data_IF_434568587740
#
_entry.id   IF_434568587740
#
_cell.length_a   1.000
_cell.length_b   1.000
_cell.length_c   1.000
_cell.angle_alpha   90.00
_cell.angle_beta   90.00
_cell.angle_gamma   90.00
#
_symmetry.space_group_name_H-M   'P 1'
#
loop_
_entity.id
_entity.type
_entity.pdbx_description
1 polymer ?
#
# COMPACT_ATOMS: atom_id res chain seq x y z
N UNK A 1 14.42 35.61 16.61
CA UNK A 1 13.35 35.78 15.38
C UNK A 1 13.88 35.18 14.35
N UNK A 2 13.61 33.60 14.39
CA UNK A 2 11.58 33.51 14.02
C UNK A 2 11.72 31.79 14.52
N UNK A 3 11.04 31.45 15.58
CA UNK A 3 10.63 29.98 15.77
C UNK A 3 9.50 29.66 16.23
N UNK A 4 8.52 30.43 15.47
CA UNK A 4 6.90 30.74 15.49
C UNK A 4 6.75 29.38 14.34
N UNK A 5 7.23 28.43 14.34
CA UNK A 5 7.31 26.89 13.40
C UNK A 5 7.01 25.73 13.96
N UNK A 6 5.86 25.45 14.68
CA UNK A 6 5.40 24.26 15.97
C UNK A 6 5.48 23.13 14.45
N UNK A 7 6.31 21.82 15.52
CA UNK A 7 6.65 20.76 14.73
C UNK A 7 5.36 20.04 13.57
N UNK A 8 6.40 18.98 12.87
CA UNK A 8 5.09 18.23 11.69
C UNK A 8 4.82 17.08 12.47
N UNK A 9 5.78 16.27 13.21
CA UNK A 9 5.26 15.38 14.31
C UNK A 9 5.19 15.41 15.55
N UNK A 10 4.82 14.61 16.59
CA UNK A 10 5.16 14.71 17.25
C UNK A 10 5.08 13.31 18.13
N UNK A 11 5.63 12.51 19.25
CA UNK A 11 5.77 11.38 19.81
C UNK A 11 4.75 11.32 21.22
N UNK A 12 3.87 10.81 20.82
CA UNK A 12 2.95 10.37 22.16
C UNK A 12 3.68 10.40 23.33
N UNK A 13 2.98 11.02 24.40
CA UNK A 13 3.13 11.60 25.57
C UNK A 13 3.59 9.65 26.83
N UNK A 14 1.95 8.83 26.39
CA UNK A 14 2.08 7.83 27.39
C UNK A 14 2.75 6.70 26.08
N UNK A 15 3.59 5.94 26.52
CA UNK A 15 4.09 5.23 25.97
C UNK A 15 2.85 3.69 25.42
N UNK A 16 2.94 2.99 24.44
CA UNK A 16 2.35 1.59 24.26
C UNK A 16 3.46 0.81 24.53
N UNK A 17 2.76 -0.67 24.43
CA UNK A 17 3.71 -1.66 24.88
C UNK A 17 4.01 -2.72 23.85
N UNK A 18 4.70 -3.16 23.58
CA UNK A 18 5.29 -3.99 22.58
C UNK A 18 4.47 -5.28 22.88
N UNK A 19 3.38 -5.70 21.56
CA UNK A 19 2.48 -7.22 21.58
C UNK A 19 3.66 -8.27 21.51
N UNK A 20 4.87 -8.01 21.19
CA UNK A 20 5.80 -8.94 20.94
C UNK A 20 7.26 -9.11 21.59
N UNK A 21 7.57 -7.96 22.30
CA UNK A 21 8.57 -8.17 23.28
C UNK A 21 8.58 -7.18 24.59
N UNK A 22 7.39 -6.47 24.24
CA UNK A 22 7.26 -6.08 26.07
C UNK A 22 7.51 -4.55 26.19
N UNK A 23 8.69 -4.67 25.26
CA UNK A 23 9.32 -3.12 25.28
C UNK A 23 8.26 -1.55 25.21
N UNK A 24 8.39 -0.81 25.74
CA UNK A 24 7.64 0.88 26.06
C UNK A 24 8.21 1.38 24.29
N UNK A 25 7.16 1.66 23.90
CA UNK A 25 7.24 2.34 22.39
C UNK A 25 6.77 3.88 22.44
N UNK A 26 7.17 4.97 22.22
CA UNK A 26 6.61 6.18 22.07
C UNK A 26 6.03 5.91 20.58
N UNK A 27 4.83 6.11 20.19
CA UNK A 27 4.56 6.42 19.18
C UNK A 27 4.20 7.83 18.55
N UNK A 28 5.33 7.49 17.36
CA UNK A 28 5.24 9.20 16.45
C UNK A 28 3.96 9.35 15.81
N UNK A 29 3.21 10.56 15.61
CA UNK A 29 2.00 10.62 14.76
C UNK A 29 2.33 11.88 14.26
N UNK A 30 1.56 11.78 12.84
CA UNK A 30 1.97 12.92 12.26
C UNK A 30 0.77 14.21 12.53
N UNK A 31 0.66 15.53 12.85
CA UNK A 31 0.15 16.15 12.95
C UNK A 31 -0.84 16.74 11.93
N UNK A 32 -2.09 16.92 12.39
CA UNK A 32 -3.29 17.17 10.92
C UNK A 32 -3.54 18.61 11.48
N UNK A 33 -4.21 19.60 10.18
CA UNK A 33 -4.50 20.94 10.13
C UNK A 33 -3.00 22.06 9.75
N UNK A 34 -3.41 23.17 10.09
CA UNK A 34 -2.71 24.03 10.03
C UNK A 34 -1.71 24.19 8.74
N UNK A 35 -2.20 24.06 7.54
CA UNK A 35 -1.73 24.22 6.51
C UNK A 35 0.04 22.83 6.10
N UNK A 36 -0.36 21.67 7.11
CA UNK A 36 0.89 20.91 7.21
C UNK A 36 0.71 19.31 5.92
N UNK A 37 -0.79 19.33 5.34
CA UNK A 37 -1.40 18.19 4.42
C UNK A 37 -2.19 19.42 3.62
N UNK A 38 -1.62 20.01 2.79
CA UNK A 38 -2.03 20.13 1.17
C UNK A 38 -2.37 19.19 0.37
N UNK A 39 -3.62 18.91 -0.34
CA UNK A 39 -3.92 17.61 -0.90
C UNK A 39 -3.39 18.36 -2.24
N UNK A 40 -2.51 17.96 -3.12
CA UNK A 40 -2.45 17.84 -4.28
C UNK A 40 -2.97 17.35 -5.33
N UNK A 41 -2.59 16.89 -6.58
CA UNK A 41 -2.98 15.63 -7.63
C UNK A 41 -3.23 14.43 -7.15
N UNK A 42 -4.02 13.85 -7.61
CA UNK A 42 -4.55 12.29 -7.58
C UNK A 42 -3.93 11.62 -8.71
N UNK A 43 -3.10 10.52 -8.20
CA UNK A 43 -2.28 9.83 -9.32
C UNK A 43 -3.42 9.03 -10.25
N UNK A 44 -2.78 7.93 -11.12
CA UNK A 44 -3.62 7.32 -11.70
C UNK A 44 -3.70 5.71 -10.49
N UNK A 45 -2.50 5.80 -9.88
CA UNK A 45 -2.87 4.38 -8.72
C UNK A 45 -3.70 5.57 -7.38
N UNK A 46 -4.56 6.27 -7.60
CA UNK A 46 -4.92 6.54 -6.46
C UNK A 46 -4.27 7.20 -5.47
N UNK A 47 -2.92 7.07 -5.20
CA UNK A 47 -2.06 7.92 -4.41
C UNK A 47 -2.42 9.16 -4.48
N UNK A 48 -1.99 10.29 -3.60
CA UNK A 48 -2.62 11.49 -3.42
C UNK A 48 -1.22 12.08 -3.19
N UNK A 49 -0.85 12.97 -3.80
CA UNK A 49 0.08 13.76 -4.17
C UNK A 49 -0.07 14.87 -2.96
N UNK A 50 1.02 15.28 -2.13
CA UNK A 50 0.67 16.24 -1.04
C UNK A 50 1.67 17.75 -1.65
N UNK A 51 0.87 19.13 -1.93
CA UNK A 51 2.03 20.11 -2.45
C UNK A 51 2.97 20.91 -1.12
N UNK A 52 4.08 21.23 -0.99
CA UNK A 52 4.82 21.78 0.12
C UNK A 52 4.33 23.05 0.29
N UNK A 53 4.50 22.79 1.90
CA UNK A 53 3.61 24.52 2.21
C UNK A 53 4.85 25.09 2.15
N UNK A 54 4.61 26.38 2.57
CA UNK A 54 5.68 27.27 3.17
C UNK A 54 6.25 26.80 4.25
N UNK A 55 6.01 26.71 5.63
CA UNK A 55 6.37 26.07 6.32
C UNK A 55 6.99 25.08 6.68
N UNK A 56 6.50 24.01 6.37
CA UNK A 56 6.98 22.76 6.61
C UNK A 56 7.31 21.69 5.45
N UNK A 57 7.52 22.50 4.44
CA UNK A 57 7.99 22.11 3.13
C UNK A 57 6.75 21.01 2.53
N UNK A 58 7.88 19.64 1.97
CA UNK A 58 6.90 18.44 1.99
C UNK A 58 6.88 17.37 2.82
N UNK A 59 5.83 16.95 2.69
CA UNK A 59 5.20 16.37 3.56
C UNK A 59 4.58 14.71 2.98
N UNK A 60 5.25 13.69 3.54
CA UNK A 60 5.05 12.25 3.14
C UNK A 60 4.09 11.34 4.34
N UNK A 61 2.92 11.74 4.01
CA UNK A 61 2.04 11.15 5.41
C UNK A 61 2.40 9.78 5.68
N UNK A 62 2.25 8.73 4.42
CA UNK A 62 2.42 7.34 4.51
C UNK A 62 3.53 6.87 4.84
N UNK A 63 4.49 8.25 5.91
CA UNK A 63 5.88 7.32 6.49
C UNK A 63 5.43 7.02 7.68
N UNK A 64 4.26 7.56 7.96
CA UNK A 64 3.89 7.43 9.42
C UNK A 64 2.52 6.47 9.78
N UNK A 65 2.39 5.76 8.72
CA UNK A 65 0.69 4.50 8.73
C UNK A 65 1.36 3.36 9.48
N UNK A 66 2.30 3.10 9.34
CA UNK A 66 2.96 1.76 10.02
C UNK A 66 3.68 2.24 11.10
N UNK A 67 3.08 1.66 12.78
CA UNK A 67 3.96 1.52 14.06
C UNK A 67 4.66 0.18 13.58
N UNK A 68 6.01 0.65 14.51
CA UNK A 68 7.08 -0.08 14.40
C UNK A 68 7.65 -0.18 16.09
N UNK A 69 7.99 -1.32 16.65
CA UNK A 69 8.53 -1.54 17.70
C UNK A 69 10.82 -1.24 17.31
N UNK A 70 10.91 -0.59 17.96
CA UNK A 70 12.15 -0.11 17.80
C UNK A 70 12.78 -0.95 18.42
N UNK A 71 12.86 -2.08 19.20
CA UNK A 71 13.29 -2.66 19.73
C UNK A 71 13.31 -4.03 18.95
N UNK A 72 12.36 -4.44 18.77
CA UNK A 72 11.99 -6.66 18.09
C UNK A 72 11.81 -5.62 16.75
N UNK A 73 11.70 -4.85 16.11
CA UNK A 73 11.30 -4.64 14.35
C UNK A 73 10.13 -4.83 14.29
N UNK A 74 8.80 -5.60 14.87
CA UNK A 74 7.49 -5.93 15.11
C UNK A 74 7.17 -4.44 14.57
N UNK A 75 6.36 -4.47 13.05
CA UNK A 75 6.10 -3.60 12.32
C UNK A 75 4.18 -4.00 11.64
N UNK A 76 3.49 -3.03 11.83
CA UNK A 76 2.08 -3.75 11.28
C UNK A 76 1.54 -1.97 11.02
N UNK A 77 0.22 -2.24 10.09
CA UNK A 77 -0.33 -0.80 10.07
C UNK A 77 -1.26 -0.82 11.34
N UNK A 78 -0.78 0.94 12.02
CA UNK A 78 -1.47 1.13 13.19
C UNK A 78 -2.60 0.85 13.56
N UNK A 79 -3.99 0.60 13.07
CA UNK A 79 -4.71 0.05 13.33
C UNK A 79 -4.53 -2.01 13.99
N UNK A 80 -3.66 -2.19 13.13
CA UNK A 80 -3.38 -3.38 14.30
C UNK A 80 -2.16 -3.80 14.91
N UNK A 81 -1.70 -2.75 15.47
CA UNK A 81 -0.60 -2.79 16.22
C UNK A 81 -0.92 -3.73 17.82
N UNK A 82 -2.02 -3.06 18.39
CA UNK A 82 -2.21 -4.38 19.60
C UNK A 82 -2.92 -5.22 19.46
N UNK A 83 -3.54 -5.71 18.16
CA UNK A 83 -3.95 -6.76 18.00
C UNK A 83 -3.46 -8.17 17.71
N UNK A 84 -2.26 -8.42 18.06
CA UNK A 84 -1.89 -9.24 17.58
C UNK A 84 -1.83 -10.49 18.41
N UNK A 85 -2.50 -11.93 17.29
CA UNK A 85 -2.74 -13.01 18.10
C UNK A 85 -1.65 -13.74 18.61
N UNK A 86 -1.87 -13.88 20.00
CA UNK A 86 -1.31 -14.65 21.28
C UNK A 86 -0.61 -16.06 20.04
N UNK A 87 -1.42 -16.41 19.56
CA UNK A 87 -0.27 -17.82 18.77
C UNK A 87 0.78 -17.64 17.83
N UNK A 88 0.73 -16.30 17.22
CA UNK A 88 1.72 -15.92 16.14
C UNK A 88 2.64 -15.19 17.36
N UNK A 89 2.37 -14.52 18.39
CA UNK A 89 3.51 -13.76 19.06
C UNK A 89 5.06 -14.45 19.37
N UNK A 90 5.09 -15.43 19.43
CA UNK A 90 6.35 -16.31 19.76
C UNK A 90 7.01 -16.50 18.38
N UNK A 91 6.09 -16.48 17.41
CA UNK A 91 7.05 -16.77 16.12
C UNK A 91 7.20 -15.04 15.40
N UNK A 92 6.99 -14.11 15.49
CA UNK A 92 7.00 -12.64 15.63
C UNK A 92 8.21 -13.25 16.39
N UNK A 93 8.49 -12.56 17.77
CA UNK A 93 9.66 -12.68 18.51
C UNK A 93 10.88 -13.39 18.30
N UNK A 94 10.74 -14.97 17.87
CA UNK A 94 11.63 -15.34 17.07
C UNK A 94 12.30 -14.75 16.08
N UNK A 95 12.00 -14.43 14.97
CA UNK A 95 12.39 -13.55 13.72
C UNK A 95 12.84 -12.16 14.03
N UNK A 96 13.04 -11.80 15.18
CA UNK A 96 13.56 -10.36 15.49
C UNK A 96 14.89 -10.31 14.95
N UNK A 97 15.86 -10.42 14.71
CA UNK A 97 16.78 -10.75 14.05
C UNK A 97 16.75 -10.79 12.87
N UNK A 98 16.35 -11.18 12.43
CA UNK A 98 15.90 -11.69 10.85
C UNK A 98 15.77 -10.57 9.94
N UNK A 99 14.51 -9.92 11.04
CA UNK A 99 13.94 -8.73 10.15
C UNK A 99 15.05 -7.50 10.35
N UNK A 100 15.96 -7.53 11.29
CA UNK A 100 16.93 -6.40 11.25
C UNK A 100 17.72 -6.32 10.48
N UNK A 101 18.32 -7.96 10.49
CA UNK A 101 19.30 -8.18 9.52
C UNK A 101 18.75 -8.04 7.79
N UNK A 102 17.36 -8.34 7.58
CA UNK A 102 16.77 -8.07 5.99
C UNK A 102 17.09 -7.23 5.90
N UNK A 103 16.87 -5.91 6.44
CA UNK A 103 16.42 -4.31 6.35
C UNK A 103 17.86 -3.22 6.50
N UNK A 104 18.88 -3.87 7.44
CA UNK A 104 19.89 -3.57 7.50
C UNK A 104 21.03 -2.55 6.15
N UNK A 105 21.20 -4.20 5.26
CA UNK A 105 21.78 -3.60 3.73
C UNK A 105 20.99 -2.77 3.57
N UNK A 106 19.80 -2.40 2.80
CA UNK A 106 19.16 -1.80 2.49
C UNK A 106 18.93 -0.08 2.56
N UNK A 107 19.04 -0.35 4.05
CA UNK A 107 18.33 1.28 4.99
C UNK A 107 19.54 1.11 5.94
N UNK A 108 21.19 1.54 6.21
CA UNK A 108 21.65 1.75 6.78
C UNK A 108 21.26 2.81 7.95
N UNK A 109 21.58 2.74 9.19
CA UNK A 109 21.14 3.80 10.51
C UNK A 109 19.88 4.11 10.65
N UNK A 110 19.20 2.92 10.41
CA UNK A 110 17.49 3.24 11.01
C UNK A 110 17.51 3.52 12.27
N UNK A 111 16.99 4.24 12.17
CA UNK A 111 16.38 4.80 14.03
C UNK A 111 14.49 5.17 14.14
N UNK A 112 13.96 3.86 14.71
CA UNK A 112 12.58 4.27 15.18
C UNK A 112 12.19 4.87 16.07
N UNK A 113 13.14 5.39 16.76
CA UNK A 113 13.19 6.49 18.19
C UNK A 113 13.43 8.11 17.96
N UNK A 114 13.46 8.39 16.63
CA UNK A 114 13.58 9.66 16.09
C UNK A 114 12.76 9.89 15.02
N UNK A 115 12.45 11.14 14.65
CA UNK A 115 11.38 11.82 13.50
C UNK A 115 11.61 11.06 12.25
N UNK A 116 10.70 10.58 12.15
CA UNK A 116 10.55 9.16 11.03
C UNK A 116 10.91 10.15 9.33
N UNK A 117 12.04 9.80 8.39
CA UNK A 117 12.36 9.99 7.19
C UNK A 117 11.68 9.06 6.09
N UNK A 118 11.87 9.06 4.84
CA UNK A 118 11.16 8.14 3.98
C UNK A 118 11.96 6.98 4.41
N UNK A 119 13.75 6.69 4.24
CA UNK A 119 13.95 5.75 4.78
C UNK A 119 13.71 4.77 6.12
N UNK A 120 13.24 5.57 6.83
CA UNK A 120 12.54 4.83 7.81
C UNK A 120 11.10 4.49 7.83
N UNK A 121 10.28 5.28 6.69
CA UNK A 121 8.87 5.26 5.74
C UNK A 121 9.28 3.65 5.59
N UNK A 122 9.91 3.63 4.34
CA UNK A 122 9.53 2.43 3.41
C UNK A 122 10.31 1.58 4.29
N UNK A 123 11.46 1.17 5.23
CA UNK A 123 11.47 0.11 6.30
C UNK A 123 10.81 0.00 6.66
N UNK A 124 9.34 0.75 7.14
CA UNK A 124 8.57 0.17 8.06
C UNK A 124 7.61 -0.58 7.51
N UNK A 125 7.38 -0.40 6.33
CA UNK A 125 6.42 -1.54 5.31
C UNK A 125 6.80 -2.51 4.70
N UNK A 126 8.70 -2.56 4.64
CA UNK A 126 9.19 -4.06 4.18
C UNK A 126 8.76 -4.97 5.45
N UNK A 127 9.32 -4.45 7.04
CA UNK A 127 8.58 -4.99 8.14
C UNK A 127 7.24 -5.44 8.31
N UNK A 128 6.70 -4.44 7.67
CA UNK A 128 5.31 -4.71 7.82
C UNK A 128 4.96 -6.11 7.46
N UNK A 129 5.47 -6.28 5.87
CA UNK A 129 4.73 -7.18 5.19
C UNK A 129 5.61 -8.61 5.73
N UNK A 130 7.15 -9.08 6.19
CA UNK A 130 7.43 -9.86 6.89
C UNK A 130 6.65 -10.32 8.08
N UNK A 131 6.18 -8.72 8.53
CA UNK A 131 5.02 -9.28 9.83
C UNK A 131 3.47 -10.23 9.71
N UNK A 132 3.37 -9.52 8.80
CA UNK A 132 1.81 -10.02 7.95
C UNK A 132 2.13 -11.49 6.96
N UNK A 133 3.59 -12.15 6.92
CA UNK A 133 3.38 -13.52 6.68
C UNK A 133 2.79 -14.59 7.68
N UNK A 134 2.72 -13.94 8.66
CA UNK A 134 2.64 -14.98 10.00
C UNK A 134 0.75 -14.37 10.67
N UNK A 135 0.34 -13.34 10.39
CA UNK A 135 -1.18 -12.84 10.42
C UNK A 135 -2.09 -14.12 10.03
N UNK A 136 -3.07 -13.94 10.46
CA UNK A 136 -4.32 -15.16 10.60
C UNK A 136 -5.32 -14.76 9.53
N UNK A 137 -5.90 -15.26 8.75
CA UNK A 137 -6.82 -14.87 7.38
C UNK A 137 -7.72 -13.26 8.16
N UNK A 138 -8.40 -13.70 9.23
CA UNK A 138 -9.09 -12.44 9.94
C UNK A 138 -8.80 -11.48 9.69
N UNK A 139 -7.24 -10.98 9.41
CA UNK A 139 -6.42 -9.34 9.49
C UNK A 139 -6.42 -9.07 7.73
N UNK A 140 -7.07 -10.11 7.12
CA UNK A 140 -6.41 -9.85 5.70
C UNK A 140 -5.36 -9.73 5.87
N UNK A 141 -4.35 -10.46 6.05
CA UNK A 141 -2.75 -10.51 5.82
C UNK A 141 -2.76 -10.43 4.32
N UNK A 142 -2.94 -11.16 2.96
CA UNK A 142 -3.00 -11.06 1.71
C UNK A 142 -2.92 -9.65 0.99
N UNK A 143 -4.00 -9.08 1.56
CA UNK A 143 -4.47 -7.54 1.05
C UNK A 143 -3.52 -6.50 2.00
N UNK A 144 -3.10 -6.84 2.95
CA UNK A 144 -2.35 -5.36 3.92
C UNK A 144 -0.83 -5.64 3.67
N UNK A 145 -0.84 -6.63 3.25
CA UNK A 145 0.92 -7.22 2.35
C UNK A 145 0.70 -6.51 1.29
N UNK A 146 0.12 -6.60 0.29
CA UNK A 146 -0.69 -5.96 -1.26
C UNK A 146 -0.06 -4.32 -0.90
N UNK A 147 -0.90 -3.98 0.18
CA UNK A 147 -1.14 -2.31 0.31
C UNK A 147 0.73 -1.93 1.25
N UNK A 148 1.35 -2.99 1.71
CA UNK A 148 2.70 -2.41 2.25
C UNK A 148 3.79 -2.13 1.03
N UNK A 149 3.27 -3.43 -0.09
CA UNK A 149 4.22 -3.35 -0.86
C UNK A 149 3.68 -1.95 -2.16
N UNK A 150 2.59 -1.79 -2.48
CA UNK A 150 2.52 -0.80 -2.77
C UNK A 150 2.85 0.92 -2.17
N UNK A 151 2.72 0.98 -1.04
CA UNK A 151 2.89 2.01 -0.38
C UNK A 151 4.55 2.33 -0.21
N UNK A 152 5.08 1.59 -0.28
CA UNK A 152 6.69 0.90 -0.10
C UNK A 152 7.21 1.40 -1.72
N UNK A 153 6.54 0.85 -2.61
CA UNK A 153 6.95 1.40 -4.14
C UNK A 153 6.75 2.73 -4.57
N UNK A 154 5.68 3.26 -3.76
CA UNK A 154 6.02 4.83 -3.80
C UNK A 154 6.79 6.00 -3.06
N UNK A 155 6.98 5.24 -1.76
CA UNK A 155 8.20 6.20 -0.59
C UNK A 155 9.42 5.59 -1.74
N UNK A 156 9.82 4.59 -2.21
CA UNK A 156 10.67 4.49 -2.67
C UNK A 156 11.06 5.34 -4.20
N UNK A 157 10.04 5.69 -4.77
CA UNK A 157 10.18 6.36 -5.54
C UNK A 157 10.05 7.78 -5.26
N UNK A 158 9.51 8.35 -4.05
CA UNK A 158 9.97 9.55 -3.61
C UNK A 158 11.19 9.40 -3.31
N UNK A 159 11.75 8.18 -2.34
CA UNK A 159 13.28 8.20 -2.33
C UNK A 159 14.22 8.62 -3.49
N UNK A 160 13.94 7.82 -4.51
CA UNK A 160 14.76 8.01 -5.78
C UNK A 160 14.85 9.61 -6.12
N UNK A 161 13.64 9.97 -6.38
CA UNK A 161 13.59 11.38 -6.50
C UNK A 161 14.73 12.60 -5.74
N UNK A 162 14.80 11.93 -4.84
CA UNK A 162 15.45 13.00 -3.80
C UNK A 162 17.51 12.39 -3.92
N UNK A 163 17.47 10.73 -4.11
CA UNK A 163 18.29 10.17 -3.76
C UNK A 163 19.03 9.64 -5.16
N UNK A 164 18.82 9.44 -6.46
CA UNK A 164 18.89 8.86 -7.34
C UNK A 164 19.64 7.76 -7.89
N UNK A 165 21.01 8.05 -7.24
CA UNK A 165 21.81 6.59 -6.89
C UNK A 165 21.92 5.62 -6.61
N UNK A 166 20.95 5.73 -5.95
CA UNK A 166 20.88 4.65 -4.57
C UNK A 166 19.95 3.80 -4.64
N UNK A 167 19.36 3.44 -6.24
CA UNK A 167 18.78 2.38 -6.69
C UNK A 167 17.41 1.97 -6.25
N UNK A 168 16.66 3.08 -5.62
CA UNK A 168 15.48 3.08 -5.11
C UNK A 168 14.18 3.05 -5.95
N UNK A 169 14.10 3.07 -7.29
CA UNK A 169 13.71 2.99 -8.23
C UNK A 169 13.64 1.28 -8.63
N UNK A 170 15.09 0.84 -8.85
CA UNK A 170 15.09 -0.54 -8.67
C UNK A 170 13.85 -1.51 -7.45
N UNK A 171 14.64 -0.96 -6.04
CA UNK A 171 13.25 -1.49 -5.10
C UNK A 171 11.86 -0.53 -5.14
N UNK A 172 11.48 0.04 -5.95
CA UNK A 172 9.92 0.36 -6.04
C UNK A 172 9.81 -0.58 -7.41
N UNK A 173 10.20 -0.56 -8.03
CA UNK A 173 10.19 -2.14 -9.01
C UNK A 173 9.58 -3.35 -8.36
N UNK A 174 10.94 -3.82 -7.55
CA UNK A 174 10.07 -4.54 -7.02
C UNK A 174 8.84 -4.74 -6.01
N UNK A 175 8.58 -3.95 -5.35
CA UNK A 175 7.77 -3.61 -4.53
C UNK A 175 6.45 -3.31 -5.55
N UNK A 176 6.23 -2.98 -6.74
CA UNK A 176 4.90 -3.23 -7.49
C UNK A 176 4.63 -4.11 -7.64
N UNK A 177 5.80 -5.34 -7.86
CA UNK A 177 5.82 -6.82 -8.51
C UNK A 177 4.95 -7.60 -7.18
N UNK A 178 5.89 -7.29 -6.12
CA UNK A 178 4.73 -7.84 -4.71
C UNK A 178 3.55 -7.69 -4.19
N UNK A 179 3.20 -6.16 -4.76
CA UNK A 179 2.04 -5.39 -4.58
C UNK A 179 1.04 -6.07 -5.58
N UNK A 180 1.62 -6.07 -6.91
CA UNK A 180 0.51 -6.68 -8.14
C UNK A 180 0.48 -8.49 -7.49
N UNK A 181 1.20 -9.06 -7.11
CA UNK A 181 1.16 -10.18 -6.53
C UNK A 181 0.20 -10.47 -5.70
N UNK A 182 -0.02 -9.73 -4.70
CA UNK A 182 -0.73 -9.85 -3.38
C UNK A 182 -1.87 -9.40 -3.60
N UNK A 183 -2.19 -8.37 -4.26
CA UNK A 183 -3.47 -8.03 -4.88
C UNK A 183 -4.67 -8.80 -5.59
N UNK A 184 -4.17 -9.35 -6.22
CA UNK A 184 -3.93 -10.75 -7.34
C UNK A 184 -4.56 -11.86 -6.15
N UNK A 185 -3.67 -12.48 -5.43
CA UNK A 185 -4.20 -12.90 -4.44
C UNK A 185 -4.86 -12.58 -3.04
N UNK A 186 -5.09 -11.37 -2.88
CA UNK A 186 -6.34 -11.14 -2.20
C UNK A 186 -7.62 -11.50 -2.88
N UNK A 187 -7.75 -10.99 -4.51
CA UNK A 187 -8.91 -11.30 -4.91
C UNK A 187 -9.07 -12.51 -5.43
N UNK A 188 -8.04 -13.70 -5.26
CA UNK A 188 -8.53 -15.23 -5.36
C UNK A 188 -8.74 -15.59 -3.99
N UNK A 189 -8.30 -15.48 -2.89
CA UNK A 189 -8.61 -15.71 -1.63
C UNK A 189 -10.22 -15.22 -1.14
N UNK A 190 -10.62 -13.94 -1.58
CA UNK A 190 -11.75 -13.10 -1.33
C UNK A 190 -12.62 -14.11 -2.46
N UNK A 191 -12.78 -14.96 -3.44
CA UNK A 191 -13.25 -15.52 -4.46
C UNK A 191 -13.72 -17.12 -3.76
N UNK A 192 -12.40 -18.09 -3.46
CA UNK A 192 -12.54 -18.82 -2.68
C UNK A 192 -13.10 -18.99 -1.31
N UNK A 193 -13.34 -17.72 -0.64
CA UNK A 193 -13.55 -17.68 0.74
C UNK A 193 -12.42 -17.93 1.74
N UNK A 194 -10.75 -18.27 1.37
CA UNK A 194 -9.92 -17.98 2.26
C UNK A 194 -9.76 -17.34 2.96
N UNK A 195 -9.71 -15.99 2.50
CA UNK A 195 -9.60 -14.60 3.51
C UNK A 195 -10.67 -13.67 2.47
N UNK A 196 -11.07 -12.69 3.99
CA UNK A 196 -12.67 -12.15 3.65
C UNK A 196 -11.36 -10.58 3.27
N UNK A 197 -11.48 -9.43 2.77
CA UNK A 197 -10.92 -8.77 2.13
C UNK A 197 -11.84 -7.28 3.51
N UNK A 198 -13.16 -7.78 3.89
CA UNK A 198 -14.01 -6.50 4.61
C UNK A 198 -12.93 -6.75 6.02
N UNK A 199 -12.22 -7.55 6.48
CA UNK A 199 -11.80 -7.83 7.58
C UNK A 199 -10.42 -6.86 7.55
N UNK A 200 -9.81 -6.13 6.29
CA UNK A 200 -9.39 -5.25 6.85
C UNK A 200 -9.69 -3.83 7.33
N UNK A 201 -10.77 -3.24 7.01
CA UNK A 201 -11.91 -2.43 7.44
C UNK A 201 -11.10 -1.25 6.75
N UNK A 202 -10.62 -0.59 6.24
CA UNK A 202 -9.80 0.42 5.01
C UNK A 202 -9.16 -0.16 3.74
N UNK A 203 -10.19 -0.17 2.75
CA UNK A 203 -9.24 -0.48 1.02
C UNK A 203 -8.90 0.20 0.54
N UNK A 204 -8.72 1.02 0.82
CA UNK A 204 -7.54 2.02 -0.07
C UNK A 204 -6.50 2.38 0.20
N UNK A 205 -5.80 2.74 -0.90
CA UNK A 205 -4.25 2.54 -1.38
C UNK A 205 -3.78 3.80 -0.69
N UNK A 206 -4.47 4.55 -0.60
CA UNK A 206 -4.03 5.89 0.37
C UNK A 206 -4.63 6.34 1.63
N UNK A 207 -4.26 7.42 2.28
CA UNK A 207 -4.59 7.73 3.68
C UNK A 207 -6.37 8.54 3.65
N UNK A 208 -6.28 9.30 2.20
CA UNK A 208 -7.44 9.70 1.67
C UNK A 208 -8.94 9.31 1.90
N UNK A 209 -8.51 8.78 0.93
CA UNK A 209 -9.87 7.61 0.36
C UNK A 209 -9.69 6.35 0.24
N UNK A 210 -10.86 5.65 0.87
CA UNK A 210 -11.01 4.05 1.31
C UNK A 210 -11.56 3.48 -0.46
N UNK A 211 -11.97 4.10 -1.25
CA UNK A 211 -12.53 3.25 -2.84
C UNK A 211 -13.40 1.97 -2.61
N UNK A 212 -12.79 1.41 -1.55
CA UNK A 212 -13.78 0.34 -1.63
C UNK A 212 -13.24 -1.20 -2.41
N UNK A 213 -14.13 -2.00 -2.15
CA UNK A 213 -13.40 -3.26 -3.28
C UNK A 213 -13.35 -2.77 -4.62
N UNK A 214 -14.07 -2.11 -4.95
CA UNK A 214 -13.73 -1.38 -6.43
C UNK A 214 -12.04 -0.67 -6.82
N UNK A 215 -11.94 0.11 -5.60
CA UNK A 215 -10.44 0.08 -5.34
C UNK A 215 -9.61 -0.77 -5.25
N UNK A 216 -9.79 -2.04 -4.84
CA UNK A 216 -9.07 -3.06 -4.87
C UNK A 216 -9.19 -3.81 -6.06
N UNK A 217 -10.12 -3.82 -7.19
CA UNK A 217 -9.83 -4.43 -8.39
C UNK A 217 -9.59 -4.07 -9.08
N UNK A 218 -9.67 -2.26 -9.52
CA UNK A 218 -9.05 -1.32 -10.00
C UNK A 218 -7.47 -1.35 -10.00
N UNK A 219 -6.69 -1.43 -8.75
CA UNK A 219 -5.84 -1.36 -8.39
C UNK A 219 -4.99 -3.22 -9.14
N UNK A 220 -5.77 -4.04 -9.16
CA UNK A 220 -5.53 -5.42 -9.46
C UNK A 220 -5.07 -5.41 -11.02
N UNK A 221 -6.15 -4.51 -11.69
CA UNK A 221 -6.32 -4.54 -13.20
C UNK A 221 -5.00 -3.70 -13.42
N UNK A 222 -4.84 -2.19 -13.05
CA UNK A 222 -3.37 -1.55 -12.93
C UNK A 222 -2.35 -2.39 -13.41
N UNK A 223 -1.89 -3.00 -12.17
CA UNK A 223 -0.56 -3.65 -11.74
C UNK A 223 -0.38 -4.74 -11.99
N UNK A 224 -1.61 -5.48 -12.88
CA UNK A 224 -1.61 -6.43 -13.41
C UNK A 224 -0.74 -5.86 -15.32
N UNK A 225 -1.45 -4.28 -15.75
CA UNK A 225 -1.33 -4.25 -17.23
C UNK A 225 0.19 -3.52 -17.01
N UNK A 226 0.53 -2.46 -16.00
CA UNK A 226 2.00 -2.16 -15.81
C UNK A 226 2.56 -2.81 -15.77
N UNK A 227 3.10 -3.82 -14.67
CA UNK A 227 4.28 -4.69 -14.11
C UNK A 227 3.76 -6.20 -14.24
N UNK A 228 2.79 -6.72 -14.77
CA UNK A 228 2.85 -7.67 -15.46
C UNK A 228 3.82 -8.44 -16.64
N UNK A 229 4.04 -9.71 -16.98
CA UNK A 229 5.12 -10.57 -17.50
C UNK A 229 4.71 -9.76 -19.13
N UNK A 230 6.24 -9.18 -19.39
CA UNK A 230 6.42 -8.80 -20.66
C UNK A 230 7.19 -9.70 -21.86
N UNK A 231 8.09 -10.63 -21.50
CA UNK A 231 8.97 -11.05 -22.01
C UNK A 231 7.87 -12.35 -23.03
N UNK A 232 6.77 -13.07 -21.92
CA UNK A 232 6.32 -14.29 -22.51
C UNK A 232 4.52 -13.49 -23.46
N UNK A 233 4.54 -13.74 -24.59
CA UNK A 233 3.54 -12.99 -25.12
C UNK A 233 2.19 -14.07 -24.83
N UNK A 234 2.07 -14.95 -24.43
CA UNK A 234 1.35 -16.05 -23.91
C UNK A 234 0.51 -15.79 -23.19
N UNK A 235 1.41 -15.42 -21.93
CA UNK A 235 1.47 -15.22 -20.57
C UNK A 235 0.76 -13.35 -20.47
N UNK A 236 1.53 -13.15 -20.86
CA UNK A 236 1.13 -11.63 -21.25
C UNK A 236 -0.61 -11.10 -21.26
N UNK A 237 -0.76 -12.40 -22.70
CA UNK A 237 -2.12 -12.06 -23.03
C UNK A 237 -3.12 -12.40 -21.93
N UNK A 238 -3.11 -14.29 -21.26
CA UNK A 238 -3.72 -14.12 -20.37
C UNK A 238 -4.10 -13.95 -19.24
N UNK A 239 -2.89 -12.72 -18.81
CA UNK A 239 -2.55 -11.83 -17.56
C UNK A 239 -3.48 -10.77 -18.14
N UNK A 240 -3.39 -10.19 -19.17
CA UNK A 240 -4.62 -8.98 -19.64
C UNK A 240 -5.54 -9.55 -19.61
N UNK A 241 -6.27 -10.65 -20.22
CA UNK A 241 -7.56 -11.28 -20.04
C UNK A 241 -8.53 -11.23 -19.20
N UNK A 242 -6.96 -11.85 -17.87
CA UNK A 242 -7.66 -11.81 -16.43
C UNK A 242 -8.19 -10.18 -16.27
N UNK A 243 -6.93 -9.61 -16.41
CA UNK A 243 -6.92 -8.23 -15.37
C UNK A 243 -8.40 -7.30 -16.33
N UNK A 244 -8.63 -7.63 -17.41
CA UNK A 244 -9.31 -6.84 -18.81
C UNK A 244 -11.04 -7.74 -17.42
N UNK A 245 -11.08 -8.74 -17.38
CA UNK A 245 -12.39 -9.60 -16.55
C UNK A 245 -12.50 -8.69 -15.20
N UNK A 246 -10.85 -8.48 -14.50
CA UNK A 246 -11.24 -8.09 -13.28
C UNK A 246 -11.75 -6.24 -13.43
N UNK A 247 -11.37 -5.76 -14.02
CA UNK A 247 -11.87 -4.28 -14.22
C UNK A 247 -13.07 -4.28 -14.66
N UNK A 248 -13.72 -4.87 -15.82
CA UNK A 248 -14.98 -4.97 -15.80
C UNK A 248 -15.69 -5.46 -14.93
N UNK A 249 -15.74 -5.84 -13.75
CA UNK A 249 -16.86 -6.45 -12.49
C UNK A 249 -17.00 -4.97 -12.21
N UNK A 250 -16.01 -3.81 -12.08
CA UNK A 250 -16.80 -2.14 -11.62
C UNK A 250 -17.84 -2.17 -12.38
N UNK A 251 -17.92 -2.03 -13.58
CA UNK A 251 -19.23 -2.13 -14.20
C UNK A 251 -20.36 -2.34 -14.28
N UNK A 252 -19.59 -3.96 -14.03
CA UNK A 252 -20.81 -4.83 -13.77
C UNK A 252 -21.37 -4.80 -12.51
N UNK A 253 -20.85 -4.51 -11.52
CA UNK A 253 -21.21 -4.52 -10.08
C UNK A 253 -22.81 -3.25 -10.05
N UNK A 254 -23.77 -3.34 -10.59
CA UNK A 254 -25.04 -3.11 -10.01
C UNK A 254 -25.14 -1.87 -9.65
N UNK A 255 -25.74 -1.05 -11.00
CA UNK A 255 -25.71 0.64 -11.00
C UNK A 255 -24.50 1.83 -10.49
N UNK A 256 -25.15 2.47 -11.28
CA UNK A 256 -24.06 3.67 -10.80
C UNK A 256 -24.39 4.08 -9.22
N UNK A 257 -24.30 3.09 -8.34
CA UNK A 257 -24.45 3.70 -6.80
C UNK A 257 -24.10 5.18 -7.12
N UNK A 258 -24.68 6.25 -6.81
CA UNK A 258 -24.49 7.43 -6.24
C UNK A 258 -22.65 7.76 -5.57
N UNK A 259 -22.51 7.29 -4.96
CA UNK A 259 -21.90 7.08 -3.85
C UNK A 259 -20.30 6.18 -4.63
N UNK A 260 -20.33 5.96 -5.98
CA UNK A 260 -18.97 5.46 -6.45
C UNK A 260 -18.01 6.92 -7.20
N UNK A 261 -16.66 6.74 -6.70
CA UNK A 261 -16.22 8.22 -6.84
C UNK A 261 -15.65 8.27 -8.39
N UNK A 262 -15.84 9.39 -9.27
CA UNK A 262 -15.81 9.30 -10.39
C UNK A 262 -14.78 8.92 -11.19
N UNK A 263 -13.26 9.39 -10.25
CA UNK A 263 -12.45 9.49 -10.48
C UNK A 263 -11.84 8.02 -10.71
N UNK A 264 -12.80 6.92 -10.14
CA UNK A 264 -12.15 5.00 -9.97
C UNK A 264 -12.78 4.63 -11.03
N UNK A 265 -14.42 4.99 -11.78
CA UNK A 265 -14.63 4.71 -12.93
C UNK A 265 -14.26 5.57 -14.05
N UNK A 266 -13.74 6.60 -14.55
CA UNK A 266 -12.78 7.03 -15.26
C UNK A 266 -11.65 6.24 -15.40
N UNK A 267 -10.47 6.27 -14.43
CA UNK A 267 -9.74 5.75 -14.77
C UNK A 267 -9.29 4.22 -15.05
N UNK A 268 -10.73 3.24 -14.27
CA UNK A 268 -11.16 1.85 -14.63
C UNK A 268 -11.57 1.55 -16.13
N UNK A 269 -12.34 2.87 -16.97
CA UNK A 269 -12.60 2.84 -18.02
C UNK A 269 -11.01 2.98 -18.73
N UNK A 270 -9.99 3.99 -18.72
CA UNK A 270 -9.17 4.47 -19.43
C UNK A 270 -8.21 2.64 -19.20
N UNK A 271 -7.97 2.02 -18.21
CA UNK A 271 -7.29 1.07 -18.26
C UNK A 271 -7.88 -0.08 -18.93
N UNK A 272 -9.23 -0.30 -19.14
CA UNK A 272 -10.03 -1.68 -19.93
C UNK A 272 -9.66 -0.70 -21.05
N UNK A 273 -9.62 0.15 -21.34
CA UNK A 273 -9.14 0.40 -22.95
C UNK A 273 -8.03 0.60 -23.58
N UNK A 274 -6.97 0.41 -22.35
CA UNK A 274 -5.75 0.49 -22.75
C UNK A 274 -5.04 -1.05 -23.09
N UNK A 275 -5.93 -1.89 -21.76
CA UNK A 275 -6.17 -3.32 -21.82
C UNK A 275 -6.45 -4.02 -23.74
N UNK A 276 -7.76 -3.74 -23.77
CA UNK A 276 -8.14 -4.00 -24.79
C UNK A 276 -7.46 -3.71 -26.29
N UNK A 277 -6.79 -2.48 -26.03
CA UNK A 277 -5.76 -1.98 -27.36
C UNK A 277 -4.64 -2.95 -27.53
N UNK A 278 -4.48 -3.69 -26.08
CA UNK A 278 -3.35 -4.58 -26.38
C UNK A 278 -3.62 -5.62 -26.37
N UNK A 279 -4.74 -6.40 -26.75
CA UNK A 279 -4.62 -7.41 -26.78
C UNK A 279 -5.76 -7.61 -28.41
N UNK A 280 -5.94 -6.25 -28.87
CA UNK A 280 -6.37 -6.52 -30.38
C UNK A 280 -7.94 -6.59 -30.63
N UNK A 281 -8.81 -6.37 -29.37
CA UNK A 281 -9.74 -6.18 -28.49
C UNK A 281 -10.46 -5.09 -28.80
N UNK A 282 -10.07 -3.66 -29.65
CA UNK A 282 -10.77 -2.73 -30.13
C UNK A 282 -12.63 -2.55 -30.62
N UNK A 283 -13.44 -2.23 -29.91
CA UNK A 283 -14.54 -2.08 -30.09
C UNK A 283 -15.59 -3.15 -29.48
N UNK A 284 -15.16 -3.52 -27.78
CA UNK A 284 -16.02 -4.67 -27.02
C UNK A 284 -16.47 -3.52 -26.11
N UNK A 285 -17.53 -2.63 -25.32
CA UNK A 285 -18.01 -2.31 -24.61
C UNK A 285 -18.15 -2.51 -23.13
N UNK A 286 -16.77 -2.15 -22.38
CA UNK A 286 -17.13 -2.75 -20.76
C UNK A 286 -18.62 -2.45 -20.08
N UNK A 287 -19.34 -2.28 -20.28
CA UNK A 287 -20.53 -2.42 -19.82
C UNK A 287 -21.65 -3.40 -20.37
N UNK A 288 -20.98 -3.83 -21.72
CA UNK A 288 -22.14 -5.14 -22.41
C UNK A 288 -21.67 -5.74 -22.00
N UNK A 289 -20.87 -6.66 -21.01
CA UNK A 289 -21.34 -8.38 -19.99
C UNK A 289 -20.33 -8.40 -21.73
N UNK A 290 -19.57 -9.48 -21.00
CA UNK A 290 -19.38 -11.35 -21.40
C UNK A 290 -20.40 -11.76 -21.80
N UNK A 291 -21.10 -11.50 -22.72
CA UNK A 291 -21.68 -12.25 -23.22
C UNK A 291 -21.11 -13.04 -24.43
N UNK A 292 -20.61 -13.74 -23.79
CA UNK A 292 -19.66 -15.03 -24.78
C UNK A 292 -20.85 -16.34 -24.74
N UNK A 293 -20.84 -16.93 -25.55
CA UNK A 293 -21.79 -18.23 -25.62
C UNK A 293 -21.73 -19.09 -24.82
#
# INVERSE_FOLDING_TARGET
>A
MSDAGGSLTFFQKSPIECPVCESKIYREELRTGRGRLIAGSLTDELRRNYEPSKKYGEVHPLVYAVTVCPTCYYAVLSGDFDGVPESVRPKLQAESQARIESVAPVFPSLVFTEARGLKAGAAAYFLAMMCYDHFPKEFAPSFKQGLCALRAAWICNDLHQKEPNENYDYLASLCYRKARFFYDLSIRNEQSGTENLGSAGHLGPDLDKNYGYDGVLYLTGLLEFKYGPRKDNEKRREALTRAKRTVARIFGMGRASKDKPTAILDNAREVYEQISRELGDENIDPESGDESP
#
